data_IF_566315715233
#
_entry.id   IF_566315715233
#
_cell.length_a   1.000
_cell.length_b   1.000
_cell.length_c   1.000
_cell.angle_alpha   90.00
_cell.angle_beta   90.00
_cell.angle_gamma   90.00
#
_symmetry.space_group_name_H-M   'P 1'
#
loop_
_entity.id
_entity.type
_entity.pdbx_description
1 polymer ?
#
# COMPACT_ATOMS: atom_id res chain seq x y z
N UNK A 1 -8.58 -12.96 10.69
CA UNK A 1 -9.57 -11.71 11.74
C UNK A 1 -9.08 -10.40 10.36
N UNK A 2 -10.23 -9.86 9.99
CA UNK A 2 -9.25 -8.67 9.24
C UNK A 2 -9.27 -7.78 9.73
N UNK A 3 -8.20 -7.18 10.01
CA UNK A 3 -8.10 -5.90 10.81
C UNK A 3 -8.45 -4.76 10.56
N UNK A 4 -9.77 -4.16 10.35
CA UNK A 4 -10.29 -2.99 9.84
C UNK A 4 -9.21 -1.88 9.39
N UNK A 5 -8.51 -1.31 8.55
CA UNK A 5 -8.02 -0.52 7.92
C UNK A 5 -9.09 0.76 7.88
N UNK A 6 -8.05 2.07 8.45
CA UNK A 6 -8.85 2.84 8.65
C UNK A 6 -9.28 3.78 7.45
N UNK A 7 -10.77 4.08 6.95
CA UNK A 7 -10.72 4.26 5.65
C UNK A 7 -10.19 5.47 5.19
N UNK A 8 -8.73 4.93 3.88
CA UNK A 8 -8.16 5.81 2.76
C UNK A 8 -9.00 7.45 3.04
N UNK A 9 -8.27 8.41 3.89
CA UNK A 9 -8.54 10.23 3.16
C UNK A 9 -9.12 9.96 2.08
N UNK A 10 -9.64 11.25 1.21
CA UNK A 10 -9.81 11.67 0.23
C UNK A 10 -8.46 12.33 0.05
N UNK A 11 -7.70 11.71 -1.13
CA UNK A 11 -6.30 12.29 -1.82
C UNK A 11 -5.29 11.54 -1.97
N UNK A 12 -5.34 10.66 -0.82
CA UNK A 12 -4.53 9.22 -0.14
C UNK A 12 -4.74 8.13 -1.34
N UNK A 13 -3.75 7.18 -1.43
CA UNK A 13 -3.79 5.60 -2.51
C UNK A 13 -4.62 4.76 -1.50
N UNK A 14 -5.62 4.47 -1.45
CA UNK A 14 -5.66 2.98 -1.06
C UNK A 14 -5.43 2.20 -0.90
N UNK A 15 -4.34 1.66 -1.75
CA UNK A 15 -3.69 0.53 -1.66
C UNK A 15 -2.22 1.31 -0.71
N UNK A 16 -1.55 1.91 -0.98
CA UNK A 16 -0.43 2.65 -0.34
C UNK A 16 -0.77 2.31 1.35
N UNK A 17 -2.11 3.19 1.61
CA UNK A 17 -2.89 2.87 2.61
C UNK A 17 -2.47 1.53 3.63
N UNK A 18 -3.33 1.02 2.52
CA UNK A 18 -3.48 -0.69 3.09
C UNK A 18 -2.20 -1.10 3.25
N UNK A 19 -1.08 -0.75 2.68
CA UNK A 19 0.55 -1.80 2.71
C UNK A 19 0.88 -1.10 3.82
N UNK A 20 0.58 0.89 4.35
CA UNK A 20 1.14 1.11 5.13
C UNK A 20 0.53 0.57 6.54
N UNK A 21 -1.07 0.03 6.89
CA UNK A 21 -1.33 -0.06 8.16
C UNK A 21 -1.39 -1.96 8.15
N UNK A 22 -1.45 -2.42 6.98
CA UNK A 22 -1.60 -4.40 7.18
C UNK A 22 -0.31 -4.73 6.31
N UNK A 23 0.33 -4.89 8.06
CA UNK A 23 1.89 -5.93 8.36
C UNK A 23 1.66 -7.10 7.71
N UNK A 24 0.16 -7.39 7.16
CA UNK A 24 0.15 -9.27 7.12
C UNK A 24 0.75 -9.42 5.43
N UNK A 25 0.70 -8.51 5.00
CA UNK A 25 1.22 -8.77 3.11
C UNK A 25 2.68 -9.00 3.35
N UNK A 26 3.13 -8.23 4.55
CA UNK A 26 4.57 -8.83 4.48
C UNK A 26 5.09 -9.70 5.08
N UNK A 27 3.68 -10.44 5.69
CA UNK A 27 4.38 -11.67 6.67
C UNK A 27 4.88 -12.91 5.84
N UNK A 28 4.61 -12.77 4.27
CA UNK A 28 5.69 -13.53 3.71
C UNK A 28 7.19 -12.92 3.03
N UNK A 29 7.43 -12.05 2.91
CA UNK A 29 8.39 -11.07 2.60
C UNK A 29 9.85 -11.36 3.53
N UNK A 30 10.97 -11.78 3.06
CA UNK A 30 11.82 -11.91 3.99
C UNK A 30 12.47 -10.44 4.89
N UNK A 31 12.98 -10.82 5.71
CA UNK A 31 13.99 -8.90 6.43
C UNK A 31 14.52 -8.70 5.45
N UNK A 32 14.56 -7.36 5.41
CA UNK A 32 15.37 -6.33 4.28
C UNK A 32 14.44 -6.26 2.51
N UNK A 33 13.54 -7.31 2.61
CA UNK A 33 12.65 -6.98 1.29
C UNK A 33 12.49 -6.39 0.78
N UNK A 34 12.03 -5.66 -0.02
CA UNK A 34 11.07 -4.39 -0.60
C UNK A 34 10.24 -5.26 -1.48
N UNK A 35 8.92 -4.95 -0.97
CA UNK A 35 7.70 -5.33 -1.59
C UNK A 35 7.25 -4.84 -3.13
N UNK A 36 7.61 -5.56 -3.85
CA UNK A 36 7.35 -5.68 -5.48
C UNK A 36 6.30 -5.14 -5.62
N UNK A 37 5.04 -4.82 -5.25
CA UNK A 37 4.12 -4.24 -5.07
C UNK A 37 4.25 -2.91 -5.07
N UNK A 38 4.76 -2.85 -3.34
CA UNK A 38 5.15 -1.23 -3.24
C UNK A 38 5.87 -0.22 -4.61
N UNK A 39 7.29 -0.76 -4.56
CA UNK A 39 7.90 -0.46 -5.40
C UNK A 39 7.58 -0.08 -6.92
N UNK A 40 6.98 -1.11 -7.53
CA UNK A 40 6.06 -1.30 -8.25
C UNK A 40 4.72 -0.03 -8.60
N UNK A 41 4.21 0.12 -7.43
CA UNK A 41 3.20 1.39 -7.36
C UNK A 41 3.86 2.92 -6.91
N UNK A 42 5.48 2.61 -6.74
CA UNK A 42 5.99 4.15 -6.53
C UNK A 42 6.61 4.38 -7.89
N UNK A 43 6.57 4.16 -8.90
CA UNK A 43 7.08 3.70 -9.87
C UNK A 43 6.39 4.34 -11.10
N UNK A 44 5.26 3.12 -10.81
CA UNK A 44 4.17 3.71 -12.24
C UNK A 44 3.45 4.40 -11.88
N UNK A 45 3.67 5.41 -10.99
CA UNK A 45 2.80 6.51 -9.94
C UNK A 45 1.40 5.90 -9.59
N UNK A 46 1.04 6.66 -8.62
CA UNK A 46 0.02 6.42 -7.82
C UNK A 46 -1.39 6.31 -8.92
N UNK A 47 -1.22 5.90 -10.05
CA UNK A 47 -1.61 6.39 -11.36
C UNK A 47 -2.94 6.24 -12.35
N UNK A 48 -4.13 7.07 -10.95
CA UNK A 48 -5.41 6.88 -11.08
C UNK A 48 -5.94 8.27 -9.72
N UNK A 49 -5.52 8.33 -8.49
CA UNK A 49 -5.86 8.38 -7.22
C UNK A 49 -5.87 9.83 -7.21
N UNK A 50 -4.03 10.48 -7.87
CA UNK A 50 -3.72 11.69 -7.83
C UNK A 50 -4.34 12.49 -9.38
N UNK A 51 -5.20 12.05 -9.78
CA UNK A 51 -5.69 13.10 -10.96
C UNK A 51 -6.40 13.65 -10.68
N UNK A 52 -5.48 15.27 -10.57
CA UNK A 52 -7.03 15.99 -10.45
C UNK A 52 -6.74 16.60 -11.95
#
# INVERSE_FOLDING_TARGET
MTVPIPPCPPGQCPQCWTHAYDKSIHRRLAPREDCPQCVNHMVTKCGGFYRK
#
